data_IF_106576717943
#
_entry.id   IF_106576717943
#
_cell.length_a   1.000
_cell.length_b   1.000
_cell.length_c   1.000
_cell.angle_alpha   90.00
_cell.angle_beta   90.00
_cell.angle_gamma   90.00
#
_symmetry.space_group_name_H-M   'P 1'
#
loop_
_entity.id
_entity.type
_entity.pdbx_description
1 polymer ?
#
# COMPACT_ATOMS: atom_id res chain seq x y z
N UNK A 1 -48.45 -23.38 -40.36
CA UNK A 1 -47.73 -23.85 -39.55
C UNK A 1 -46.92 -22.87 -39.22
N UNK A 2 -47.58 -20.99 -38.51
CA UNK A 2 -47.28 -20.98 -37.47
C UNK A 2 -45.88 -20.68 -37.36
N UNK A 3 -45.30 -19.22 -36.97
CA UNK A 3 -44.36 -18.32 -36.98
C UNK A 3 -44.05 -18.12 -35.08
N UNK A 4 -43.07 -18.39 -35.31
CA UNK A 4 -42.12 -18.49 -33.50
C UNK A 4 -42.22 -16.45 -33.39
N UNK A 5 -43.19 -16.26 -32.17
CA UNK A 5 -43.22 -14.73 -31.90
C UNK A 5 -43.08 -14.75 -30.37
N UNK A 6 -42.01 -14.26 -30.75
CA UNK A 6 -41.24 -13.95 -29.23
C UNK A 6 -41.69 -13.02 -28.54
N UNK A 7 -42.54 -12.82 -27.60
CA UNK A 7 -42.84 -11.60 -26.54
C UNK A 7 -42.09 -10.54 -26.10
N UNK A 8 -42.33 -9.41 -26.93
CA UNK A 8 -41.71 -7.69 -26.56
C UNK A 8 -42.80 -6.98 -25.61
N UNK A 9 -42.63 -8.14 -24.36
CA UNK A 9 -43.26 -7.55 -23.00
C UNK A 9 -42.17 -7.66 -21.94
N UNK A 10 -41.04 -6.98 -21.46
CA UNK A 10 -40.72 -6.69 -20.34
C UNK A 10 -39.82 -6.03 -20.31
N UNK A 11 -39.93 -4.65 -20.94
CA UNK A 11 -38.86 -3.57 -20.53
C UNK A 11 -39.69 -2.66 -20.25
N UNK A 12 -40.21 -2.97 -18.85
CA UNK A 12 -40.12 -1.63 -17.60
C UNK A 12 -39.71 -1.07 -17.13
N UNK A 13 -38.86 0.13 -17.45
CA UNK A 13 -38.01 1.16 -16.78
C UNK A 13 -38.40 1.17 -15.52
N UNK A 14 -36.74 1.16 -14.91
CA UNK A 14 -37.13 1.68 -13.57
C UNK A 14 -35.86 2.50 -13.53
N UNK A 15 -36.36 3.91 -13.48
CA UNK A 15 -35.63 5.14 -13.54
C UNK A 15 -35.58 5.11 -11.97
N UNK A 16 -34.79 5.00 -10.69
CA UNK A 16 -34.23 5.24 -9.79
C UNK A 16 -32.89 5.96 -9.85
N UNK A 17 -33.87 7.49 -9.42
CA UNK A 17 -32.74 8.41 -9.23
C UNK A 17 -31.55 8.38 -8.03
N UNK A 18 -30.50 8.27 -7.82
CA UNK A 18 -29.38 7.84 -7.32
C UNK A 18 -29.32 9.55 -7.20
N UNK A 19 -29.68 9.68 -5.85
CA UNK A 19 -28.86 11.20 -5.10
C UNK A 19 -27.43 11.14 -5.03
N UNK A 20 -26.45 11.47 -5.58
CA UNK A 20 -25.01 10.85 -5.25
C UNK A 20 -24.58 11.72 -4.08
N UNK A 21 -24.58 11.09 -2.76
CA UNK A 21 -23.75 11.71 -1.98
C UNK A 21 -22.29 11.00 -2.16
N UNK A 22 -21.20 11.32 -2.18
CA UNK A 22 -20.05 11.57 -2.40
C UNK A 22 -19.43 11.92 -0.60
N UNK A 23 -19.46 11.05 0.61
CA UNK A 23 -18.80 11.28 1.33
C UNK A 23 -17.60 10.63 1.15
N UNK A 24 -16.39 11.34 0.81
CA UNK A 24 -15.40 10.95 1.81
C UNK A 24 -14.48 10.25 2.74
N UNK A 25 -14.88 8.98 2.60
CA UNK A 25 -15.16 8.27 4.15
C UNK A 25 -13.14 8.64 4.41
N UNK A 26 -13.00 9.16 5.72
CA UNK A 26 -12.31 9.33 6.39
C UNK A 26 -12.23 8.37 7.50
N UNK A 27 -11.10 7.41 7.17
CA UNK A 27 -11.01 6.34 8.20
C UNK A 27 -9.59 7.11 9.25
N UNK A 28 -9.77 7.07 10.60
CA UNK A 28 -8.57 7.21 11.64
C UNK A 28 -7.48 6.64 11.48
N UNK A 29 -7.62 5.12 10.43
CA UNK A 29 -6.27 4.17 10.26
C UNK A 29 -6.08 4.41 8.55
N UNK A 30 -6.52 5.32 8.13
CA UNK A 30 -5.65 5.50 6.50
C UNK A 30 -4.25 5.29 6.45
N UNK A 31 -3.60 5.92 7.26
CA UNK A 31 -1.81 5.42 7.24
C UNK A 31 -1.59 4.13 7.23
N UNK A 32 -2.56 3.59 7.33
CA UNK A 32 -2.41 1.73 6.90
C UNK A 32 -2.47 1.42 5.90
N UNK A 33 -2.36 2.05 4.88
CA UNK A 33 -2.28 2.27 3.09
C UNK A 33 -1.06 2.96 2.92
N UNK A 34 -0.26 3.80 3.65
CA UNK A 34 0.46 4.45 2.91
C UNK A 34 2.03 3.46 2.88
N UNK A 35 2.70 3.83 1.91
CA UNK A 35 3.93 3.05 1.63
C UNK A 35 4.69 3.01 2.14
N UNK A 36 5.19 1.49 2.80
CA UNK A 36 6.21 1.45 3.71
C UNK A 36 7.84 1.91 2.91
N UNK A 37 8.23 1.73 1.72
CA UNK A 37 9.31 1.81 1.00
C UNK A 37 9.54 2.72 -0.39
N UNK A 38 10.67 3.27 -0.67
CA UNK A 38 10.81 4.18 -1.23
C UNK A 38 10.85 3.36 -2.80
N UNK A 39 11.38 1.90 -2.88
CA UNK A 39 11.05 1.07 -3.76
C UNK A 39 10.03 1.31 -4.55
N UNK A 40 8.59 0.87 -3.46
CA UNK A 40 7.41 0.46 -4.04
C UNK A 40 6.81 2.42 -3.89
N UNK A 41 7.11 2.93 -3.22
CA UNK A 41 6.52 4.58 -3.37
C UNK A 41 7.05 4.91 -4.83
N UNK A 42 7.91 4.96 -5.53
CA UNK A 42 8.94 5.54 -6.94
C UNK A 42 8.08 4.20 -8.10
N UNK A 43 7.56 3.24 -7.50
CA UNK A 43 6.62 2.72 -8.41
C UNK A 43 5.15 2.79 -8.16
N UNK A 44 4.83 4.28 -7.93
CA UNK A 44 3.34 4.70 -7.07
C UNK A 44 2.28 3.52 -6.34
N UNK A 45 3.27 2.52 -5.57
CA UNK A 45 2.48 1.89 -4.66
C UNK A 45 2.41 -0.06 -5.68
N UNK A 46 2.72 0.22 -6.85
CA UNK A 46 2.80 -0.98 -7.81
C UNK A 46 3.41 -2.18 -7.21
N UNK A 47 3.42 -2.15 -5.62
CA UNK A 47 4.10 -3.57 -4.78
C UNK A 47 3.55 -5.32 -4.55
N UNK A 48 2.30 -5.41 -4.86
CA UNK A 48 1.77 -6.71 -4.48
C UNK A 48 2.51 -7.62 -4.98
N UNK A 49 3.32 -7.57 -5.94
CA UNK A 49 4.06 -8.52 -6.81
C UNK A 49 5.06 -8.35 -6.63
N UNK A 50 6.09 -7.47 -6.35
CA UNK A 50 7.77 -6.98 -6.23
C UNK A 50 8.53 -8.12 -5.02
N UNK A 51 9.37 -8.67 -5.77
CA UNK A 51 9.87 -9.87 -4.87
C UNK A 51 11.11 -9.25 -4.42
N UNK A 52 11.52 -10.43 -3.07
CA UNK A 52 12.57 -9.65 -2.73
C UNK A 52 13.56 -8.85 -1.59
N UNK A 53 12.14 -8.36 -0.62
CA UNK A 53 12.34 -7.22 -0.32
C UNK A 53 11.34 -7.29 1.15
N UNK A 54 12.48 -7.25 2.53
CA UNK A 54 11.12 -7.47 3.57
C UNK A 54 10.28 -6.38 3.63
N UNK A 55 10.15 -5.99 3.11
CA UNK A 55 9.20 -4.78 3.20
C UNK A 55 7.33 -5.34 2.18
N UNK A 56 8.13 -6.23 1.67
CA UNK A 56 6.41 -7.04 1.03
C UNK A 56 5.92 -8.14 1.77
N UNK A 57 6.34 -7.89 3.12
CA UNK A 57 5.19 -8.43 4.50
C UNK A 57 3.98 -7.39 4.20
N UNK A 58 3.98 -5.69 4.01
CA UNK A 58 3.40 -4.65 4.20
C UNK A 58 2.24 -4.51 3.43
N UNK A 59 2.61 -5.15 2.03
CA UNK A 59 2.06 -4.97 0.36
C UNK A 59 1.27 -6.75 0.30
N UNK A 60 2.31 -7.51 0.48
CA UNK A 60 1.46 -8.77 0.08
C UNK A 60 2.16 -9.87 1.13
N UNK A 61 1.68 -10.64 2.21
CA UNK A 61 2.27 -11.37 2.83
C UNK A 61 3.53 -12.65 2.20
N UNK A 62 2.88 -13.35 1.14
CA UNK A 62 3.62 -14.19 0.26
C UNK A 62 4.33 -13.71 -0.40
N UNK A 63 4.59 -12.39 -0.55
CA UNK A 63 6.43 -12.33 -0.94
C UNK A 63 7.20 -12.93 -0.07
N UNK A 64 7.07 -12.87 1.00
CA UNK A 64 8.04 -13.47 2.01
C UNK A 64 8.65 -14.69 1.99
N UNK A 65 7.61 -15.74 0.95
CA UNK A 65 8.31 -16.62 -0.01
C UNK A 65 9.39 -16.60 -1.12
N UNK A 66 9.51 -15.20 -1.46
CA UNK A 66 10.33 -14.37 -2.58
C UNK A 66 12.08 -14.21 -2.00
N UNK A 67 11.70 -14.38 -0.73
CA UNK A 67 13.36 -14.01 0.12
C UNK A 67 13.93 -15.19 -0.23
N UNK A 68 15.47 -15.01 -0.47
CA UNK A 68 15.71 -16.65 -1.13
C UNK A 68 16.78 -16.52 0.73
N UNK A 69 18.32 -16.87 0.55
CA UNK A 69 18.81 -17.14 1.58
C UNK A 69 19.08 -16.65 2.40
N UNK A 70 18.77 -14.79 2.23
CA UNK A 70 19.19 -13.62 2.59
C UNK A 70 18.29 -13.04 3.81
N UNK A 71 18.60 -12.61 5.08
CA UNK A 71 18.15 -12.27 5.79
C UNK A 71 18.05 -10.49 5.90
N UNK A 72 16.95 -10.28 5.02
CA UNK A 72 16.70 -8.61 4.33
C UNK A 72 16.55 -7.89 5.66
N UNK A 73 17.02 -6.61 6.04
CA UNK A 73 16.60 -5.56 6.67
C UNK A 73 16.26 -4.35 6.14
N UNK A 74 15.26 -3.73 6.29
CA UNK A 74 14.85 -2.63 5.82
C UNK A 74 14.34 -1.67 6.88
N UNK A 75 15.22 -0.27 6.73
CA UNK A 75 14.41 0.84 7.30
C UNK A 75 14.20 2.02 6.30
N UNK A 76 12.86 2.89 6.32
CA UNK A 76 12.74 3.65 5.67
C UNK A 76 12.22 4.88 6.80
N UNK A 77 12.92 6.18 6.29
CA UNK A 77 12.30 7.03 6.61
C UNK A 77 12.04 7.95 5.73
N UNK A 78 10.34 8.79 6.26
CA UNK A 78 9.61 9.78 4.90
C UNK A 78 9.39 10.55 5.87
N UNK A 79 9.51 11.85 5.14
CA UNK A 79 9.05 13.34 5.41
C UNK A 79 7.75 13.70 4.54
N UNK A 80 6.73 13.57 5.23
CA UNK A 80 5.12 14.24 4.45
C UNK A 80 5.34 16.08 4.25
N UNK A 81 4.91 15.66 3.98
CA UNK A 81 3.89 17.22 3.84
C UNK A 81 4.09 17.80 5.32
N UNK A 82 4.31 19.51 5.77
CA UNK A 82 3.89 19.94 7.28
C UNK A 82 5.48 18.83 7.92
N UNK A 83 5.34 19.16 9.49
CA UNK A 83 5.99 18.28 10.35
C UNK A 83 5.62 17.17 10.40
N UNK A 84 4.51 16.33 9.76
CA UNK A 84 4.47 15.13 9.69
C UNK A 84 5.68 14.51 9.20
N UNK A 85 5.90 13.20 10.25
CA UNK A 85 7.45 12.28 9.85
C UNK A 85 7.00 10.99 10.12
N UNK A 86 7.20 9.88 9.35
CA UNK A 86 7.09 8.53 9.35
C UNK A 86 7.99 8.01 9.15
N UNK A 87 7.97 6.85 8.82
CA UNK A 87 8.90 5.57 8.81
C UNK A 87 8.31 4.08 8.65
N UNK A 88 9.36 3.32 8.40
CA UNK A 88 9.43 1.75 8.23
C UNK A 88 10.37 0.98 8.61
N UNK A 89 10.51 -0.08 9.60
CA UNK A 89 11.38 -1.18 9.42
C UNK A 89 11.25 -2.45 9.68
N UNK A 90 11.23 -3.24 8.80
CA UNK A 90 11.26 -4.19 8.44
C UNK A 90 12.17 -5.33 8.20
N UNK A 91 11.94 -6.56 8.77
CA UNK A 91 13.26 -7.75 8.45
C UNK A 91 12.63 -9.23 8.55
N UNK A 92 13.66 -10.35 7.93
CA UNK A 92 12.75 -11.12 7.53
C UNK A 92 13.57 -12.56 7.22
N UNK A 93 13.40 -13.79 7.31
CA UNK A 93 14.53 -14.75 7.52
C UNK A 93 13.47 -15.74 6.84
N UNK A 94 14.09 -16.36 5.77
CA UNK A 94 14.08 -18.42 5.88
C UNK A 94 14.66 -18.83 6.59
N UNK A 95 13.21 -19.88 6.81
CA UNK A 95 14.01 -21.49 7.82
C UNK A 95 13.20 -22.48 7.23
N UNK A 96 14.40 -23.50 7.11
CA UNK A 96 14.17 -24.79 6.50
C UNK A 96 13.06 -25.85 7.08
N UNK A 97 12.47 -26.09 6.13
CA UNK A 97 11.19 -26.76 6.72
C UNK A 97 10.20 -25.80 7.45
N UNK A 98 10.31 -24.50 7.72
CA UNK A 98 9.26 -23.81 8.23
C UNK A 98 8.80 -22.81 7.38
N UNK A 99 9.49 -22.07 6.27
CA UNK A 99 9.28 -20.90 5.76
C UNK A 99 9.83 -19.90 5.55
N UNK A 100 9.34 -18.54 5.33
CA UNK A 100 10.01 -17.28 5.75
C UNK A 100 9.19 -16.68 6.45
N UNK A 101 10.07 -16.21 7.67
CA UNK A 101 9.39 -15.76 8.80
C UNK A 101 9.33 -13.78 8.54
N UNK A 102 8.26 -13.37 8.90
CA UNK A 102 8.88 -11.54 8.69
C UNK A 102 8.16 -11.02 10.11
N UNK A 103 9.08 -9.81 10.52
CA UNK A 103 8.47 -8.95 11.25
C UNK A 103 8.64 -7.46 10.69
N UNK A 104 7.54 -6.48 10.94
CA UNK A 104 7.90 -5.00 11.13
C UNK A 104 6.81 -4.15 11.73
N UNK A 105 7.85 -3.14 11.72
CA UNK A 105 6.97 -1.74 12.28
C UNK A 105 6.79 -1.01 11.40
N UNK A 106 5.87 -0.10 11.36
CA UNK A 106 5.20 0.87 10.63
C UNK A 106 5.15 2.24 11.68
N UNK A 107 5.83 3.27 11.33
CA UNK A 107 5.28 4.44 12.34
C UNK A 107 4.62 5.85 11.69
N UNK A 108 3.94 6.93 11.90
CA UNK A 108 3.47 7.71 11.79
C UNK A 108 3.25 8.96 12.98
N UNK A 109 4.27 10.14 12.82
CA UNK A 109 4.12 11.19 14.04
C UNK A 109 4.03 12.22 13.39
N UNK A 110 2.55 13.29 14.25
CA UNK A 110 2.21 14.21 13.39
C UNK A 110 2.63 15.68 14.14
N UNK A 111 3.47 15.43 14.47
CA UNK A 111 4.31 16.22 15.50
C UNK A 111 3.81 17.19 16.44
N UNK A 112 3.85 18.24 16.94
CA UNK A 112 3.33 18.86 18.39
C UNK A 112 2.04 19.69 18.03
N UNK A 113 1.33 19.84 18.52
CA UNK A 113 -0.01 20.86 18.27
C UNK A 113 -0.20 21.52 19.43
N UNK A 114 -0.59 23.14 19.26
CA UNK A 114 -0.76 24.40 20.45
C UNK A 114 -2.40 24.12 20.64
N UNK A 115 -2.23 23.77 21.96
CA UNK A 115 -3.17 23.78 22.82
C UNK A 115 -4.25 25.20 23.69
N UNK A 116 -5.30 25.31 23.31
CA UNK A 116 -5.49 26.51 23.54
C UNK A 116 -6.75 26.36 24.28
N UNK A 117 -7.32 27.21 25.35
CA UNK A 117 -8.58 27.43 25.72
C UNK A 117 -9.61 28.45 24.98
N UNK A 118 -10.66 28.07 25.61
CA UNK A 118 -11.95 28.73 24.84
C UNK A 118 -11.79 30.42 24.79
N UNK A 119 -10.74 30.92 25.38
CA UNK A 119 -10.89 32.23 24.63
C UNK A 119 -9.39 32.49 24.03
N UNK A 120 -9.02 31.23 23.56
CA UNK A 120 -7.54 31.50 22.63
C UNK A 120 -6.18 31.36 23.08
N UNK A 121 -6.64 31.43 24.70
CA UNK A 121 -5.09 31.77 25.17
C UNK A 121 -4.35 30.11 25.39
N UNK A 122 -2.90 29.97 24.92
CA UNK A 122 -1.78 29.14 24.55
C UNK A 122 -1.91 28.27 26.20
N UNK A 123 -2.43 27.19 26.68
CA UNK A 123 -2.45 26.93 27.90
C UNK A 123 -1.25 25.08 27.51
N UNK A 124 -0.63 25.01 26.32
CA UNK A 124 0.61 23.24 26.29
C UNK A 124 0.83 23.20 25.05
N UNK A 125 1.02 22.22 24.44
CA UNK A 125 1.15 21.34 23.73
C UNK A 125 0.68 19.83 23.65
N UNK A 126 0.62 19.21 22.56
CA UNK A 126 -0.24 17.72 22.92
C UNK A 126 0.60 17.12 20.83
N UNK A 127 0.41 15.67 21.35
CA UNK A 127 0.76 15.17 20.18
C UNK A 127 -0.12 14.36 19.47
N UNK A 128 0.00 13.70 18.32
CA UNK A 128 -0.65 12.53 17.83
C UNK A 128 0.42 11.75 17.01
N UNK A 129 0.18 10.26 17.29
CA UNK A 129 1.03 9.37 16.91
C UNK A 129 0.10 8.35 16.76
N UNK A 130 0.95 7.35 15.44
CA UNK A 130 0.36 6.23 14.96
C UNK A 130 1.72 4.71 14.97
N UNK A 131 1.47 3.96 14.98
CA UNK A 131 2.45 2.91 15.40
C UNK A 131 1.63 1.49 14.92
N UNK A 132 2.38 0.63 14.01
CA UNK A 132 1.48 -0.82 13.75
C UNK A 132 2.80 -1.76 13.83
N UNK A 133 2.59 -2.93 14.75
CA UNK A 133 3.68 -3.75 14.71
C UNK A 133 2.44 -4.97 13.92
N UNK A 134 3.89 -5.24 13.19
CA UNK A 134 3.07 -6.65 11.96
C UNK A 134 4.15 -8.13 12.18
N UNK A 135 3.79 -8.95 12.68
CA UNK A 135 4.09 -10.47 11.82
C UNK A 135 4.12 -11.30 11.07
N UNK A 136 4.62 -11.55 10.26
CA UNK A 136 4.07 -12.60 9.19
C UNK A 136 4.72 -13.89 8.83
N UNK A 137 4.37 -14.95 8.33
CA UNK A 137 5.09 -15.73 7.95
C UNK A 137 4.39 -16.29 6.20
N UNK A 138 5.10 -16.62 5.27
CA UNK A 138 4.96 -16.96 4.00
C UNK A 138 6.20 -18.24 3.31
N UNK A 139 4.96 -19.03 2.65
CA UNK A 139 5.95 -20.49 2.31
C UNK A 139 5.62 -20.67 0.71
N UNK A 140 5.85 -20.83 -0.09
CA UNK A 140 5.83 -22.10 -1.10
C UNK A 140 4.35 -23.10 -0.77
N UNK A 141 3.14 -22.86 -1.57
CA UNK A 141 2.49 -24.14 -2.22
C UNK A 141 3.00 -25.26 -2.76
N UNK A 142 3.76 -24.90 -4.10
CA UNK A 142 4.17 -25.58 -5.05
C UNK A 142 3.67 -24.91 -6.25
N UNK A 143 4.30 -25.46 -7.36
CA UNK A 143 3.76 -25.07 -8.62
C UNK A 143 4.11 -23.67 -9.13
N UNK A 144 5.08 -22.54 -8.26
CA UNK A 144 5.52 -21.25 -8.24
C UNK A 144 4.40 -20.35 -7.75
N UNK A 145 3.53 -21.57 -7.30
CA UNK A 145 2.68 -20.56 -5.77
C UNK A 145 3.21 -20.82 -4.38
N UNK A 146 2.71 -19.09 -3.92
CA UNK A 146 2.89 -18.98 -2.35
C UNK A 146 2.05 -18.45 -2.08
N UNK A 147 1.90 -18.69 -0.61
CA UNK A 147 0.98 -18.38 -0.01
C UNK A 147 1.71 -17.24 1.67
N UNK A 148 0.95 -16.20 2.13
CA UNK A 148 1.41 -15.89 2.93
C UNK A 148 -0.01 -15.34 4.01
N UNK A 149 0.69 -15.04 5.44
CA UNK A 149 -0.82 -14.53 6.39
C UNK A 149 0.59 -13.65 7.67
N UNK A 150 0.11 -12.58 7.79
CA UNK A 150 -0.01 -11.46 8.93
C UNK A 150 -0.36 -11.05 10.00
N UNK A 151 -0.40 -11.26 11.23
CA UNK A 151 -0.71 -10.35 12.16
C UNK A 151 -0.45 -9.07 12.56
N UNK A 152 -1.70 -8.18 13.10
CA UNK A 152 -1.31 -6.55 13.24
C UNK A 152 -1.78 -6.58 14.50
N UNK A 153 -1.07 -5.61 15.09
CA UNK A 153 -1.30 -4.63 16.51
C UNK A 153 -1.45 -3.66 16.25
N UNK A 154 -2.52 -2.12 16.09
CA UNK A 154 -2.16 -1.22 15.66
C UNK A 154 -2.47 -0.73 16.93
N UNK A 155 -1.44 0.66 17.35
CA UNK A 155 -2.13 1.74 18.52
C UNK A 155 -2.00 2.78 17.54
N UNK A 156 -2.75 3.89 18.08
CA UNK A 156 -2.98 5.28 17.75
C UNK A 156 -3.13 6.16 18.74
N UNK A 157 -2.64 6.86 18.93
CA UNK A 157 -3.12 8.28 20.61
C UNK A 157 -3.03 9.01 19.66
N UNK A 158 -3.83 10.15 20.54
CA UNK A 158 -4.06 12.04 20.38
C UNK A 158 -4.21 12.49 21.23
N UNK A 159 -3.31 13.13 21.88
CA UNK A 159 -3.57 14.08 23.11
C UNK A 159 -3.05 12.80 24.42
N UNK A 160 -4.30 12.25 25.06
CA UNK A 160 -4.56 11.48 26.08
C UNK A 160 -5.70 10.33 25.82
N UNK A 161 -6.21 10.30 24.79
CA UNK A 161 -7.21 9.57 24.18
C UNK A 161 -6.08 8.62 23.60
N UNK A 162 -6.31 7.31 23.24
CA UNK A 162 -5.61 6.10 22.77
C UNK A 162 -6.71 5.08 22.21
N UNK A 163 -6.09 4.80 20.81
CA UNK A 163 -6.99 3.54 20.47
C UNK A 163 -5.99 2.23 19.95
N UNK A 164 -6.96 1.45 19.92
CA UNK A 164 -5.78 -0.18 19.85
C UNK A 164 -6.72 -1.32 18.57
N UNK A 165 -6.33 -1.78 17.63
CA UNK A 165 -7.08 -2.63 16.84
C UNK A 165 -5.82 -3.88 16.63
N UNK A 166 -6.61 -4.70 16.36
CA UNK A 166 -5.88 -5.70 15.68
C UNK A 166 -6.38 -6.53 14.10
N UNK A 167 -5.63 -6.51 13.43
CA UNK A 167 -5.99 -7.26 12.38
C UNK A 167 -5.23 -8.74 11.67
N UNK A 168 -5.58 -8.92 10.89
CA UNK A 168 -5.32 -9.89 9.77
C UNK A 168 -4.65 -9.98 8.43
N UNK A 169 -4.21 -10.21 8.29
CA UNK A 169 -3.70 -10.45 6.04
C UNK A 169 -3.67 -11.32 5.93
N UNK A 170 -3.80 -11.72 4.36
CA UNK A 170 -3.73 -12.91 3.81
C UNK A 170 -3.26 -12.80 2.42
N UNK A 171 -2.36 -13.78 1.70
CA UNK A 171 -2.15 -13.07 0.52
C UNK A 171 -1.56 -14.58 -0.26
N UNK A 172 -1.98 -14.43 -1.65
CA UNK A 172 -1.43 -15.34 -2.58
C UNK A 172 -0.36 -14.58 -3.39
N UNK A 173 0.68 -15.41 -4.64
CA UNK A 173 1.64 -14.55 -5.31
C UNK A 173 2.09 -16.15 -6.16
N UNK A 174 1.79 -15.64 -7.25
CA UNK A 174 2.20 -16.46 -8.30
C UNK A 174 3.40 -16.19 -9.28
N UNK A 175 4.70 -17.09 -9.44
CA UNK A 175 5.56 -16.95 -10.81
C UNK A 175 6.06 -18.18 -11.20
N UNK A 176 5.59 -17.20 -12.79
CA UNK A 176 5.78 -17.97 -14.00
C UNK A 176 7.12 -17.80 -13.85
N UNK A 177 8.36 -18.38 -13.81
CA UNK A 177 9.78 -17.90 -13.96
C UNK A 177 10.07 -18.38 -15.81
N UNK A 178 9.17 -19.14 -16.57
CA UNK A 178 9.23 -19.45 -17.97
C UNK A 178 9.32 -17.97 -18.34
N UNK A 179 7.62 -17.96 -18.31
CA UNK A 179 7.29 -16.20 -19.21
C UNK A 179 7.73 -15.46 -18.52
N UNK A 180 8.18 -14.88 -17.32
CA UNK A 180 8.62 -14.23 -16.54
C UNK A 180 7.38 -12.90 -16.20
N UNK A 181 6.21 -13.90 -15.58
CA UNK A 181 4.94 -12.81 -14.82
C UNK A 181 5.16 -13.50 -14.08
N UNK A 182 4.36 -12.52 -13.32
CA UNK A 182 3.78 -12.74 -11.93
C UNK A 182 2.31 -11.81 -10.99
N UNK A 183 1.71 -12.54 -11.14
CA UNK A 183 0.93 -12.28 -10.18
C UNK A 183 0.77 -12.67 -8.49
N UNK A 184 -0.21 -11.21 -8.46
CA UNK A 184 -0.27 -11.31 -6.53
C UNK A 184 -1.66 -11.22 -5.95
N UNK A 185 -2.41 -11.47 -5.66
CA UNK A 185 -3.85 -10.86 -4.33
C UNK A 185 -3.17 -11.19 -2.77
N UNK A 186 -3.79 -9.47 -2.65
CA UNK A 186 -3.45 -9.24 -1.29
C UNK A 186 -4.93 -8.97 -0.47
N UNK A 187 -5.03 -9.90 0.49
CA UNK A 187 -6.33 -8.70 1.72
C UNK A 187 -5.99 -8.38 2.67
N UNK A 188 -5.94 -6.99 2.90
CA UNK A 188 -4.70 -6.28 3.99
C UNK A 188 -6.06 -6.33 5.07
N UNK A 189 -5.77 -5.90 6.47
CA UNK A 189 -6.12 -5.54 7.46
C UNK A 189 -7.41 -5.71 7.92
N UNK A 190 -7.93 -7.09 7.49
CA UNK A 190 -9.13 -7.78 8.28
C UNK A 190 -9.04 -8.01 9.43
N UNK A 191 -10.25 -6.80 10.75
CA UNK A 191 -9.91 -6.78 11.49
C UNK A 191 -10.80 -5.30 12.61
N UNK A 192 -10.49 -5.29 13.50
CA UNK A 192 -11.23 -4.64 14.60
C UNK A 192 -10.55 -3.66 15.71
N UNK A 193 -11.24 -2.88 16.12
CA UNK A 193 -11.10 -1.72 17.13
C UNK A 193 -11.10 -2.42 18.57
N UNK A 194 -10.22 -3.04 19.56
CA UNK A 194 -9.98 -3.68 21.05
C UNK A 194 -10.57 -2.65 21.49
N UNK A 195 -10.06 -0.84 21.55
CA UNK A 195 -10.27 -0.09 22.06
C UNK A 195 -9.94 1.48 21.24
N UNK A 196 -11.25 2.39 21.58
CA UNK A 196 -11.39 3.25 20.87
C UNK A 196 -11.08 4.60 21.54
N UNK A 197 -10.76 5.95 20.77
CA UNK A 197 -10.39 7.28 21.12
C UNK A 197 -11.57 7.97 22.11
N UNK A 198 -12.50 7.42 21.44
CA UNK A 198 -13.95 7.94 22.80
C UNK A 198 -15.12 6.41 22.10
N UNK A 199 -16.30 6.77 22.84
CA UNK A 199 -17.66 5.40 22.92
C UNK A 199 -17.96 5.44 20.97
N UNK A 200 -17.17 6.01 19.71
CA UNK A 200 -17.03 5.37 19.07
C UNK A 200 -15.84 4.67 18.19
N UNK A 201 -16.78 3.39 17.54
CA UNK A 201 -15.72 2.36 16.81
C UNK A 201 -16.06 2.93 15.54
N UNK A 202 -14.26 2.77 15.14
CA UNK A 202 -14.60 3.02 13.47
C UNK A 202 -13.45 1.83 13.07
N UNK A 203 -13.98 1.28 11.84
CA UNK A 203 -13.81 0.12 10.95
C UNK A 203 -12.29 0.52 10.48
N UNK A 204 -11.44 -0.81 10.36
CA UNK A 204 -9.99 -1.08 9.61
C UNK A 204 -10.10 -0.70 8.13
N UNK A 205 -9.62 -0.31 7.55
CA UNK A 205 -9.54 0.24 6.15
C UNK A 205 -9.44 -0.71 5.15
N UNK A 206 -10.27 -1.69 5.30
CA UNK A 206 -10.17 -3.47 4.59
C UNK A 206 -10.04 -3.13 3.63
N UNK A 207 -8.67 -4.22 2.69
CA UNK A 207 -7.94 -3.19 1.27
C UNK A 207 -8.13 -5.14 0.10
N UNK A 208 -8.95 -5.31 -0.81
CA UNK A 208 -8.61 -6.14 -1.20
C UNK A 208 -7.51 -5.62 -2.57
N UNK A 209 -6.07 -6.12 -2.85
CA UNK A 209 -5.22 -5.76 -4.07
C UNK A 209 -5.35 -7.04 -4.74
N UNK A 210 -5.07 -6.41 -6.10
CA UNK A 210 -4.66 -7.36 -7.55
C UNK A 210 -3.29 -6.90 -8.15
N UNK A 211 -2.17 -7.49 -8.26
CA UNK A 211 -1.30 -7.08 -8.72
C UNK A 211 -0.84 -8.48 -9.86
N UNK A 212 -0.27 -7.16 -11.56
CA UNK A 212 0.42 -8.29 -12.21
C UNK A 212 1.65 -7.01 -12.25
N UNK A 213 2.83 -8.41 -12.47
CA UNK A 213 3.96 -7.60 -12.93
C UNK A 213 4.83 -8.63 -14.21
N UNK A 214 5.29 -7.66 -15.12
CA UNK A 214 6.30 -8.83 -16.23
C UNK A 214 7.59 -7.82 -16.16
N UNK A 215 8.60 -8.88 -16.17
CA UNK A 215 10.42 -8.38 -16.81
C UNK A 215 10.07 -8.88 -17.91
N UNK A 216 10.28 -7.77 -18.43
CA UNK A 216 10.24 -8.31 -20.47
C UNK A 216 11.70 -8.75 -21.02
N UNK A 217 11.64 -9.44 -21.35
CA UNK A 217 13.37 -10.42 -21.93
C UNK A 217 13.51 -9.41 -23.16
N UNK A 218 14.76 -8.97 -23.09
CA UNK A 218 15.82 -8.62 -24.05
C UNK A 218 15.69 -6.96 -23.44
N UNK A 219 14.91 -6.58 -22.53
CA UNK A 219 14.69 -5.17 -22.02
C UNK A 219 14.91 -5.40 -20.38
N UNK A 220 16.21 -4.82 -19.66
CA UNK A 220 15.76 -5.12 -18.13
C UNK A 220 15.10 -4.19 -17.83
N UNK A 221 13.68 -4.16 -18.11
CA UNK A 221 12.46 -3.19 -17.21
C UNK A 221 11.37 -4.56 -17.01
N UNK A 222 11.47 -4.23 -15.59
CA UNK A 222 9.83 -4.45 -14.99
C UNK A 222 8.93 -3.58 -15.10
N UNK A 223 7.47 -4.56 -15.38
CA UNK A 223 6.60 -3.34 -15.47
C UNK A 223 5.54 -4.14 -14.50
N UNK A 224 4.66 -3.40 -13.03
CA UNK A 224 4.06 -3.65 -12.65
C UNK A 224 2.39 -2.85 -12.92
N UNK A 225 1.44 -3.58 -12.57
CA UNK A 225 0.07 -3.19 -12.81
C UNK A 225 -0.73 -3.67 -11.62
N UNK A 226 -1.00 -2.93 -10.82
CA UNK A 226 -1.91 -3.16 -9.63
C UNK A 226 -3.22 -2.51 -9.25
N UNK A 227 -4.47 -3.13 -8.71
CA UNK A 227 -5.66 -2.42 -8.38
C UNK A 227 -5.37 -2.37 -6.94
N UNK A 228 -6.15 -1.83 -5.87
CA UNK A 228 -6.43 -1.29 -4.41
C UNK A 228 -7.49 -1.13 -4.20
N UNK A 229 -7.90 -1.10 -3.25
CA UNK A 229 -9.41 -0.23 -2.52
C UNK A 229 -10.23 -0.66 -3.51
N UNK A 230 -10.19 -2.48 -3.75
CA UNK A 230 -10.88 -2.83 -4.82
C UNK A 230 -13.01 -2.99 -3.87
N UNK A 231 -12.67 -3.04 -2.40
CA UNK A 231 -13.58 -3.37 -1.42
C UNK A 231 -13.92 -1.70 -1.30
N UNK A 232 -13.62 -0.75 -0.97
CA UNK A 232 -14.41 0.02 -1.28
C UNK A 232 -15.70 0.08 -1.76
N UNK A 233 -16.58 1.51 -1.53
CA UNK A 233 -18.15 1.69 -1.85
C UNK A 233 -17.57 2.40 -2.67
N UNK A 234 -18.44 1.53 -3.43
CA UNK A 234 -18.21 2.47 -5.53
C UNK A 234 -19.96 2.14 -6.54
N UNK A 235 -19.91 2.92 -7.44
CA UNK A 235 -21.11 3.56 -8.01
C UNK A 235 -21.80 2.64 -8.73
N UNK A 236 -20.52 1.73 -9.02
CA UNK A 236 -20.61 0.37 -10.33
C UNK A 236 -19.70 -0.79 -10.22
N UNK A 237 -19.33 -1.55 -10.57
CA UNK A 237 -18.69 -3.18 -10.35
C UNK A 237 -17.40 -2.46 -11.18
N UNK A 238 -17.31 -1.38 -12.04
CA UNK A 238 -16.12 -1.11 -12.99
C UNK A 238 -15.25 -0.04 -12.17
N UNK A 239 -15.67 0.81 -11.95
CA UNK A 239 -15.05 1.77 -10.62
C UNK A 239 -14.50 1.45 -9.85
N UNK A 240 -14.89 0.16 -9.23
CA UNK A 240 -13.76 -0.57 -8.32
C UNK A 240 -12.44 -0.47 -8.98
N UNK A 241 -11.63 -0.53 -10.27
CA UNK A 241 -11.01 -0.84 -10.83
C UNK A 241 -10.40 0.92 -11.09
N UNK A 242 -10.78 1.40 -10.75
CA UNK A 242 -10.42 3.43 -10.87
C UNK A 242 -8.91 3.41 -9.84
N UNK A 243 -9.19 2.20 -8.44
CA UNK A 243 -7.94 2.53 -7.96
C UNK A 243 -6.42 2.18 -8.56
N UNK A 244 -6.20 2.59 -9.32
CA UNK A 244 -4.95 1.38 -10.02
C UNK A 244 -3.64 2.65 -10.11
N UNK A 245 -2.65 1.44 -9.93
CA UNK A 245 -1.00 2.10 -10.15
C UNK A 245 -0.35 1.33 -11.21
N UNK A 246 0.69 2.19 -11.75
CA UNK A 246 1.50 1.36 -12.58
C UNK A 246 3.09 1.81 -12.06
N UNK A 247 3.59 1.19 -12.18
CA UNK A 247 4.87 1.02 -12.23
C UNK A 247 5.91 0.55 -13.34
N UNK A 248 7.08 1.02 -13.46
CA UNK A 248 8.44 0.57 -14.07
C UNK A 248 9.47 0.65 -13.43
N UNK A 249 9.98 -0.68 -13.84
CA UNK A 249 11.66 -0.32 -12.70
C UNK A 249 13.08 -0.75 -13.79
N UNK A 250 13.45 -0.08 -14.08
CA UNK A 250 14.07 -0.24 -15.21
C UNK A 250 16.17 -0.30 -14.69
N UNK A 251 16.25 -2.11 -14.97
CA UNK A 251 17.83 -1.64 -14.51
C UNK A 251 18.67 -0.80 -15.35
N UNK A 252 19.42 -0.01 -15.23
CA UNK A 252 20.89 0.32 -16.33
C UNK A 252 21.75 0.12 -15.91
N UNK A 253 22.13 -0.73 -15.02
CA UNK A 253 23.66 -1.10 -14.74
C UNK A 253 22.93 -2.31 -13.57
N UNK A 254 24.13 -2.91 -12.91
CA UNK A 254 24.16 -3.76 -12.32
C UNK A 254 23.73 -3.06 -10.77
N UNK A 255 24.83 -1.71 -10.28
CA UNK A 255 24.54 -1.00 -9.29
C UNK A 255 22.99 0.25 -9.54
N UNK A 256 22.95 0.46 -10.50
CA UNK A 256 21.81 1.46 -11.02
C UNK A 256 20.74 0.86 -11.67
N UNK A 257 19.25 1.44 -10.40
CA UNK A 257 17.94 1.25 -10.74
C UNK A 257 17.26 2.29 -11.06
N UNK A 258 16.46 2.32 -12.30
CA UNK A 258 15.80 4.24 -12.57
C UNK A 258 13.72 3.64 -12.10
N UNK A 259 13.03 4.16 -11.61
CA UNK A 259 11.92 4.05 -11.21
C UNK A 259 10.89 5.31 -12.00
N UNK A 260 9.80 5.16 -12.77
CA UNK A 260 8.80 5.15 -12.41
C UNK A 260 7.84 5.02 -11.99
N UNK A 261 6.65 5.83 -11.99
CA UNK A 261 5.26 4.80 -11.53
C UNK A 261 3.92 6.28 -11.97
N UNK A 262 2.76 5.27 -11.41
CA UNK A 262 1.83 6.60 -11.78
C UNK A 262 0.06 6.11 -10.74
N UNK A 263 -0.09 6.43 -9.92
CA UNK A 263 -1.16 6.25 -9.04
C UNK A 263 -2.37 7.54 -9.75
N UNK A 264 -3.73 6.54 -9.71
CA UNK A 264 -4.76 7.30 -10.36
C UNK A 264 -5.78 7.45 -9.06
N UNK A 265 -5.71 6.86 -8.38
CA UNK A 265 -6.27 7.34 -6.86
C UNK A 265 -6.24 8.87 -6.03
N UNK A 266 -4.34 8.79 -6.14
CA UNK A 266 -3.40 9.60 -5.76
C UNK A 266 -4.13 11.35 -6.36
N UNK A 267 -3.50 10.90 -7.76
CA UNK A 267 -4.42 11.63 -8.80
C UNK A 267 -5.67 12.70 -8.52
N UNK A 268 -6.66 11.26 -8.29
CA UNK A 268 -7.81 11.84 -8.27
C UNK A 268 -7.93 12.72 -6.94
N UNK A 269 -7.35 12.25 -5.87
CA UNK A 269 -7.18 12.59 -4.32
C UNK A 269 -6.65 14.19 -4.12
N UNK A 270 -5.63 14.55 -5.34
CA UNK A 270 -5.07 15.99 -5.00
C UNK A 270 -5.76 17.04 -6.11
N UNK A 271 -6.24 16.62 -7.25
CA UNK A 271 -6.92 17.35 -8.43
C UNK A 271 -8.19 17.97 -7.49
N UNK A 272 -7.64 19.14 -6.57
CA UNK A 272 -8.77 19.72 -6.28
C UNK A 272 -8.62 21.06 -7.08
N UNK A 273 -10.22 21.57 -7.78
CA UNK A 273 -10.49 23.10 -8.08
C UNK A 273 -9.79 23.06 -9.28
N UNK A 274 -9.13 22.08 -10.25
CA UNK A 274 -8.86 21.92 -11.40
C UNK A 274 -7.44 22.12 -11.70
N UNK A 275 -6.63 22.40 -10.67
CA UNK A 275 -4.94 22.03 -11.28
C UNK A 275 -4.88 21.12 -11.73
N UNK A 276 -4.11 21.11 -13.21
CA UNK A 276 -3.55 20.64 -14.26
C UNK A 276 -2.14 19.90 -13.20
N UNK A 277 -1.44 19.77 -12.18
CA UNK A 277 -0.40 19.22 -12.11
C UNK A 277 0.21 18.10 -12.04
N UNK A 278 0.86 17.41 -11.42
CA UNK A 278 1.99 16.45 -11.84
C UNK A 278 1.19 14.90 -10.99
N UNK A 279 0.25 15.33 -10.51
CA UNK A 279 -0.21 14.65 -9.30
C UNK A 279 -0.39 13.30 -9.78
N UNK A 280 -0.20 12.52 -8.70
CA UNK A 280 -0.20 10.89 -8.89
C UNK A 280 1.46 10.41 -9.32
N UNK A 281 2.29 11.68 -10.08
CA UNK A 281 3.13 10.68 -10.73
C UNK A 281 4.45 10.28 -10.09
N UNK A 282 4.79 9.43 -9.40
CA UNK A 282 6.45 9.18 -9.14
C UNK A 282 7.50 8.65 -9.96
N UNK A 283 8.92 9.09 -9.11
CA UNK A 283 9.81 8.48 -9.59
C UNK A 283 10.76 8.05 -8.40
N UNK A 284 11.93 7.31 -8.83
CA UNK A 284 13.43 6.99 -7.40
C UNK A 284 14.23 6.82 -8.62
N UNK A 285 15.08 6.37 -7.71
CA UNK A 285 16.25 6.03 -7.99
C UNK A 285 17.08 5.08 -7.20
N UNK A 286 17.60 3.63 -7.44
CA UNK A 286 18.12 2.96 -6.82
C UNK A 286 19.39 2.22 -6.95
N UNK A 287 20.39 2.84 -5.21
CA UNK A 287 22.09 2.44 -5.80
C UNK A 287 22.22 0.89 -5.13
N UNK A 288 22.66 -0.06 -5.82
CA UNK A 288 23.43 -1.27 -5.32
C UNK A 288 24.60 -1.06 -5.13
N UNK A 289 24.92 -1.33 -3.60
CA UNK A 289 26.46 -1.44 -3.55
C UNK A 289 26.80 -2.99 -2.27
N UNK A 290 27.38 -3.95 -2.97
CA UNK A 290 27.45 -4.85 -2.70
C UNK A 290 26.43 -5.78 -1.73
N UNK A 291 26.26 -6.01 -0.33
CA UNK A 291 24.91 -6.12 0.03
C UNK A 291 23.95 -5.38 0.62
N UNK A 292 23.86 -3.94 0.44
CA UNK A 292 23.25 -2.47 0.46
C UNK A 292 22.49 -2.31 -0.66
N UNK A 293 21.22 -1.39 -0.20
CA UNK A 293 20.38 -0.50 -1.36
C UNK A 293 20.13 0.55 -0.84
N UNK A 294 20.07 1.23 -1.47
CA UNK A 294 20.10 2.44 -1.02
C UNK A 294 18.87 3.20 -2.27
N UNK A 295 17.59 3.37 -1.95
CA UNK A 295 16.24 3.37 -2.37
C UNK A 295 15.89 5.13 -2.39
N UNK A 296 15.99 5.71 -2.83
CA UNK A 296 14.99 7.21 -3.13
C UNK A 296 13.84 7.46 -4.17
N UNK A 297 12.79 7.96 -3.31
CA UNK A 297 11.48 8.19 -3.75
C UNK A 297 11.12 9.42 -4.03
N UNK A 298 10.62 10.05 -4.86
CA UNK A 298 9.68 11.23 -5.15
C UNK A 298 8.29 11.08 -5.56
N UNK A 299 7.18 11.26 -4.77
CA UNK A 299 5.85 11.13 -4.97
C UNK A 299 5.05 12.70 -5.12
N UNK A 300 4.77 13.25 -6.36
CA UNK A 300 4.17 14.36 -6.84
C UNK A 300 2.48 14.39 -6.32
N UNK A 301 2.57 15.59 -5.78
CA UNK A 301 1.09 15.93 -4.80
C UNK A 301 0.31 17.03 -5.48
N UNK A 302 0.72 17.33 -7.22
CA UNK A 302 0.10 18.60 -7.84
C UNK A 302 0.35 19.48 -7.00
N UNK A 303 0.08 20.56 -7.03
CA UNK A 303 -0.47 21.89 -6.27
C UNK A 303 -0.20 21.79 -4.60
N UNK A 304 0.11 20.46 -3.83
CA UNK A 304 0.25 20.37 -2.76
C UNK A 304 1.78 20.36 -2.30
N UNK A 305 2.43 19.92 -3.39
CA UNK A 305 4.11 19.85 -3.56
C UNK A 305 4.54 18.65 -3.49
N UNK A 306 5.73 18.10 -2.71
CA UNK A 306 6.30 16.75 -3.40
C UNK A 306 6.45 15.85 -1.83
N UNK A 307 6.62 14.70 -1.78
CA UNK A 307 6.80 13.99 -0.85
C UNK A 307 8.15 13.00 -1.35
N UNK A 308 8.81 12.68 0.02
CA UNK A 308 10.21 12.48 -0.28
C UNK A 308 10.46 11.16 0.52
N UNK A 309 10.93 10.33 0.47
CA UNK A 309 10.92 9.16 0.97
C UNK A 309 12.39 8.43 0.67
N UNK A 310 13.59 8.06 1.68
CA UNK A 310 14.39 7.55 1.47
C UNK A 310 14.74 5.59 2.37
N UNK A 311 14.79 4.81 1.41
CA UNK A 311 14.73 3.60 2.01
C UNK A 311 16.28 3.00 2.14
N UNK A 312 16.84 2.41 3.47
CA UNK A 312 18.33 1.15 2.95
C UNK A 312 17.65 0.36 3.41
N UNK A 313 18.36 -0.64 2.55
CA UNK A 313 17.95 -2.29 2.52
C UNK A 313 19.61 -3.03 2.80
N UNK A 314 19.22 -3.93 3.47
CA UNK A 314 20.86 -5.06 3.40
C UNK A 314 19.96 -6.20 3.75
N UNK A 315 20.95 -7.20 2.81
CA UNK A 315 20.17 -8.65 2.41
C UNK A 315 22.09 -9.11 3.45
N UNK A 316 21.39 -9.51 4.72
CA UNK A 316 22.65 -10.44 5.77
C UNK A 316 22.67 -11.64 6.03
#
# INVERSE_FOLDING_TARGET
MKFLSINFALLALITLSSTSWSQSQSFVYDFLRSDASARSAAMAGAAVTLPGDANGLFYNPALLNTIDSTAPLSITVFKHLLDINSGSLAGAKRFDGVGTLGAGVQFNTYGSFERTDRNGNMIGEFGSQDIVLTVGWGNALGEGFSAGVNGKIIFSSIDEFSSTALALDGGLYYADTVSNIQAGLSLLHLGSQVSSFAEVNEDLPLDLKLGVSHQLRGLPLLIALNFSRLLDESDDFLSRFSSFSIGGEFTISDPLRLRLGYNNRTRQDVTFGGSKGLGGLSAGVGILIDQYRFDYAFNSLAGLGGMHRITLNASL
#
